data_IF_341614128192
#
_entry.id   IF_341614128192
#
_cell.length_a   1.000
_cell.length_b   1.000
_cell.length_c   1.000
_cell.angle_alpha   90.00
_cell.angle_beta   90.00
_cell.angle_gamma   90.00
#
_symmetry.space_group_name_H-M   'P 1'
#
loop_
_entity.id
_entity.type
_entity.pdbx_description
1 polymer ?
#
# COMPACT_ATOMS: atom_id res chain seq x y z
N UNK A 1 3.54 -34.66 18.44
CA UNK A 1 3.90 -32.95 17.58
C UNK A 1 5.01 -32.33 17.35
N UNK A 2 4.80 -32.19 16.46
CA UNK A 2 6.17 -32.16 15.48
C UNK A 2 6.78 -30.57 15.80
N UNK A 3 7.91 -30.34 16.21
CA UNK A 3 8.74 -29.08 16.64
C UNK A 3 9.10 -28.45 15.52
N UNK A 4 9.05 -27.28 15.09
CA UNK A 4 10.46 -26.70 14.47
C UNK A 4 11.65 -27.00 14.17
N UNK A 5 12.31 -27.79 13.56
CA UNK A 5 13.72 -27.84 13.16
C UNK A 5 14.59 -26.59 13.28
N UNK A 6 15.51 -26.72 13.92
CA UNK A 6 17.10 -25.64 14.04
C UNK A 6 17.63 -25.20 12.58
N UNK A 7 16.87 -24.33 11.57
CA UNK A 7 17.33 -24.44 10.24
C UNK A 7 19.43 -24.21 10.22
N UNK A 8 19.98 -24.39 9.90
CA UNK A 8 21.46 -23.53 9.34
C UNK A 8 21.54 -22.54 8.73
N UNK A 9 20.66 -22.23 7.53
CA UNK A 9 20.42 -21.30 6.76
C UNK A 9 19.08 -20.84 6.53
N UNK A 10 19.11 -19.93 5.75
CA UNK A 10 17.76 -19.59 5.24
C UNK A 10 17.21 -20.15 4.09
N UNK A 11 17.53 -20.96 2.99
CA UNK A 11 17.04 -21.26 2.16
C UNK A 11 16.86 -22.78 2.55
N UNK A 12 17.66 -23.01 3.73
CA UNK A 12 16.62 -24.48 4.24
C UNK A 12 15.67 -24.58 4.82
N UNK A 13 15.50 -23.42 5.62
CA UNK A 13 14.39 -22.76 6.14
C UNK A 13 12.53 -22.70 4.97
N UNK A 14 13.44 -21.95 3.70
CA UNK A 14 12.15 -21.85 2.84
C UNK A 14 11.97 -23.15 2.06
N UNK A 15 12.98 -23.84 1.97
CA UNK A 15 12.86 -25.65 1.58
C UNK A 15 11.83 -26.15 2.26
N UNK A 16 11.93 -25.87 3.15
CA UNK A 16 10.94 -26.45 4.94
C UNK A 16 9.50 -26.16 4.86
N UNK A 17 9.71 -24.76 4.68
CA UNK A 17 7.95 -24.34 4.73
C UNK A 17 7.39 -24.22 3.46
N UNK A 18 8.04 -24.48 1.86
CA UNK A 18 7.45 -24.86 0.87
C UNK A 18 6.37 -26.25 0.55
N UNK A 19 7.14 -26.98 1.74
CA UNK A 19 6.40 -28.46 1.98
C UNK A 19 5.23 -28.39 2.84
N UNK A 20 5.22 -27.79 3.97
CA UNK A 20 5.21 -28.22 5.40
C UNK A 20 4.28 -26.65 5.66
N UNK A 21 2.99 -27.24 6.46
CA UNK A 21 2.15 -26.09 6.82
C UNK A 21 2.33 -25.67 8.19
N UNK A 22 2.03 -24.36 8.00
CA UNK A 22 2.44 -23.31 9.47
C UNK A 22 1.62 -23.78 10.77
N UNK A 23 0.52 -24.30 10.34
CA UNK A 23 -0.56 -24.42 11.25
C UNK A 23 -0.19 -25.29 11.79
N UNK A 24 0.17 -26.56 11.36
CA UNK A 24 1.10 -28.17 12.24
C UNK A 24 2.14 -27.18 13.53
N UNK A 25 2.46 -26.54 13.32
CA UNK A 25 3.85 -25.75 14.10
C UNK A 25 2.91 -25.46 14.92
N UNK A 26 2.09 -24.46 15.20
CA UNK A 26 1.17 -23.21 15.85
C UNK A 26 2.03 -23.23 17.26
N UNK A 27 1.85 -24.36 18.01
CA UNK A 27 2.25 -24.60 19.65
C UNK A 27 3.54 -24.08 19.33
N UNK A 28 4.41 -23.80 18.52
CA UNK A 28 5.78 -23.96 18.54
C UNK A 28 6.56 -22.61 17.91
N UNK A 29 5.53 -22.00 17.49
CA UNK A 29 5.51 -20.63 17.12
C UNK A 29 5.43 -19.59 18.27
N UNK A 30 6.20 -18.15 18.85
CA UNK A 30 6.13 -17.45 19.42
C UNK A 30 5.18 -16.32 18.49
N UNK A 31 4.25 -15.75 20.09
CA UNK A 31 3.36 -14.49 19.57
C UNK A 31 4.18 -13.28 19.25
N UNK A 32 4.10 -12.90 17.80
CA UNK A 32 4.41 -11.72 17.69
C UNK A 32 3.38 -10.78 17.71
N UNK A 33 4.06 -9.76 18.69
CA UNK A 33 3.15 -8.20 18.34
C UNK A 33 3.94 -7.39 17.59
N UNK A 34 2.96 -6.82 16.37
CA UNK A 34 3.69 -5.87 15.34
C UNK A 34 2.70 -4.59 15.13
N UNK A 35 3.33 -3.51 14.96
CA UNK A 35 2.41 -2.26 15.20
C UNK A 35 2.19 -2.06 13.49
N UNK A 36 1.12 -2.41 13.17
CA UNK A 36 0.70 -2.52 11.49
C UNK A 36 0.52 -1.16 11.57
N UNK A 37 1.11 -0.16 10.91
CA UNK A 37 0.59 1.02 10.25
C UNK A 37 -0.27 1.36 9.01
N UNK A 38 -1.10 0.59 9.14
CA UNK A 38 -1.87 0.77 7.74
C UNK A 38 -2.37 1.85 7.46
N UNK A 39 -1.46 2.71 6.49
CA UNK A 39 -1.74 4.31 5.87
C UNK A 39 -2.88 3.54 4.50
N UNK A 40 -4.30 3.77 5.46
CA UNK A 40 -5.53 3.60 4.41
C UNK A 40 -5.59 5.04 3.78
N UNK A 41 -5.48 5.71 2.32
CA UNK A 41 -5.43 6.70 2.00
C UNK A 41 -7.15 6.81 1.73
N UNK A 42 -7.63 7.27 2.90
CA UNK A 42 -9.12 7.66 3.08
C UNK A 42 -9.95 8.83 1.91
N UNK A 43 -8.52 9.66 1.33
CA UNK A 43 -8.94 10.70 0.88
C UNK A 43 -9.05 10.55 -0.77
N UNK A 44 -8.61 9.48 -1.27
CA UNK A 44 -8.16 9.01 -2.57
C UNK A 44 -9.87 7.86 -2.73
N UNK A 45 -10.33 7.59 -3.60
CA UNK A 45 -11.47 7.05 -3.54
C UNK A 45 -10.88 5.47 -4.26
N UNK A 46 -10.79 4.30 -3.62
CA UNK A 46 -11.00 3.43 -4.07
C UNK A 46 -9.72 2.70 -4.99
N UNK A 47 -8.36 3.40 -4.50
CA UNK A 47 -7.88 2.65 -5.24
C UNK A 47 -7.31 0.98 -4.71
N UNK A 48 -7.19 0.27 -5.78
CA UNK A 48 -6.95 -1.25 -5.94
C UNK A 48 -5.76 -1.47 -5.79
N UNK A 49 -4.97 -1.99 -4.93
CA UNK A 49 -3.61 -2.29 -5.07
C UNK A 49 -3.31 -3.82 -5.82
N UNK A 50 -2.65 -3.70 -6.72
CA UNK A 50 -1.85 -4.95 -7.42
C UNK A 50 -0.70 -5.40 -7.57
N UNK A 51 -0.08 -6.43 -6.70
CA UNK A 51 1.95 -6.99 -6.67
C UNK A 51 1.87 -6.95 -7.89
N UNK A 52 1.68 -7.12 -9.14
CA UNK A 52 2.22 -7.28 -10.75
C UNK A 52 0.92 -6.60 -11.44
N UNK A 53 1.14 -6.35 -12.81
CA UNK A 53 0.33 -5.59 -13.88
C UNK A 53 -0.59 -6.79 -14.18
N UNK A 54 -1.61 -7.50 -14.24
CA UNK A 54 -2.38 -8.00 -15.08
C UNK A 54 -2.42 -7.93 -16.63
N UNK A 55 -2.52 -9.26 -17.39
CA UNK A 55 -2.46 -8.28 -18.47
C UNK A 55 -4.27 -8.16 -18.66
N UNK A 56 -4.98 -8.19 -17.74
CA UNK A 56 -6.75 -8.21 -18.27
C UNK A 56 -6.79 -7.40 -16.40
N UNK A 57 -7.98 -6.95 -16.93
CA UNK A 57 -8.91 -6.43 -15.71
C UNK A 57 -9.40 -7.48 -14.68
N UNK A 58 -8.81 -7.55 -13.15
CA UNK A 58 -9.28 -8.35 -12.78
C UNK A 58 -10.63 -9.25 -12.39
N UNK A 59 -11.80 -7.93 -12.81
CA UNK A 59 -13.04 -7.97 -12.56
C UNK A 59 -14.17 -8.07 -13.89
N UNK A 60 -13.34 -7.47 -14.89
CA UNK A 60 -14.12 -7.52 -16.04
C UNK A 60 -13.77 -7.99 -17.11
N UNK A 61 -12.00 -8.61 -17.14
CA UNK A 61 -11.69 -8.82 -18.03
C UNK A 61 -11.28 -8.21 -19.00
N UNK A 62 -11.20 -7.18 -19.14
CA UNK A 62 -11.27 -5.96 -20.50
C UNK A 62 -9.62 -5.33 -20.14
N UNK A 63 -9.29 -4.35 -21.02
CA UNK A 63 -8.16 -3.72 -21.17
C UNK A 63 -8.24 -2.58 -20.44
N UNK A 64 -7.03 -2.07 -20.01
CA UNK A 64 -6.36 -1.47 -19.05
C UNK A 64 -6.32 -0.13 -19.83
N UNK A 65 -6.42 1.31 -19.29
CA UNK A 65 -5.58 2.53 -19.87
C UNK A 65 -4.79 2.88 -18.32
N UNK A 66 -3.49 3.37 -18.94
CA UNK A 66 -2.26 4.06 -18.22
C UNK A 66 -2.96 5.41 -17.84
N UNK A 67 -3.10 5.72 -16.89
CA UNK A 67 -3.89 6.76 -16.27
C UNK A 67 -2.49 7.48 -14.92
N UNK A 68 -2.77 8.69 -14.90
CA UNK A 68 -1.98 9.43 -13.96
C UNK A 68 -2.89 9.77 -13.06
N UNK A 69 -2.05 10.17 -12.14
CA UNK A 69 -3.60 10.01 -10.63
C UNK A 69 -2.62 11.18 -9.83
N UNK A 70 -3.74 11.70 -8.97
CA UNK A 70 -3.20 12.56 -7.77
C UNK A 70 -3.33 11.81 -6.35
N UNK A 71 -2.39 11.40 -5.72
CA UNK A 71 -2.19 10.77 -4.64
C UNK A 71 -2.32 11.46 -3.36
N UNK A 72 -3.71 11.74 -2.72
CA UNK A 72 -3.57 12.41 -1.93
C UNK A 72 -3.84 12.07 -0.45
N UNK A 73 -3.23 12.49 0.69
CA UNK A 73 -3.28 11.60 1.84
C UNK A 73 -2.91 12.93 2.93
N UNK A 74 -3.17 12.00 4.01
CA UNK A 74 -3.30 13.09 5.43
C UNK A 74 -1.78 12.14 6.18
N UNK A 75 -1.16 12.96 6.77
CA UNK A 75 -0.02 12.28 7.66
C UNK A 75 0.73 13.60 8.33
N UNK A 76 0.48 12.91 9.52
CA UNK A 76 1.11 13.96 10.88
C UNK A 76 0.17 14.88 11.05
N UNK A 77 -1.09 15.11 10.50
CA UNK A 77 -2.18 16.63 10.77
C UNK A 77 -1.65 17.03 9.01
N UNK A 78 -0.66 17.03 8.15
CA UNK A 78 -0.33 17.62 6.99
C UNK A 78 -1.13 16.91 5.94
N UNK A 79 -1.58 17.61 4.81
CA UNK A 79 -2.41 17.44 4.06
C UNK A 79 -1.59 17.18 2.75
N UNK A 80 -0.41 16.46 2.51
CA UNK A 80 -0.10 15.89 1.40
C UNK A 80 -0.74 15.54 0.36
N UNK A 81 0.13 16.11 -1.13
CA UNK A 81 -0.84 15.68 -2.47
C UNK A 81 0.82 15.58 -3.21
N UNK A 82 0.51 14.13 -3.98
CA UNK A 82 1.73 13.41 -4.66
C UNK A 82 0.47 13.43 -5.91
N UNK A 83 1.43 14.29 -6.80
CA UNK A 83 0.91 14.18 -8.32
C UNK A 83 1.78 13.03 -9.18
N UNK A 84 1.11 13.04 -9.91
CA UNK A 84 2.39 12.35 -11.53
C UNK A 84 2.44 10.77 -11.13
N UNK A 85 1.00 10.30 -10.52
CA UNK A 85 1.44 8.63 -9.67
C UNK A 85 0.72 7.96 -11.00
N UNK A 86 1.17 6.86 -11.55
CA UNK A 86 1.45 5.94 -12.28
C UNK A 86 -0.22 5.09 -11.58
N UNK A 87 -0.71 4.93 -12.49
CA UNK A 87 -2.03 4.04 -12.08
C UNK A 87 -2.90 3.64 -13.41
N UNK A 88 -3.46 2.41 -13.01
CA UNK A 88 -4.07 1.86 -14.23
C UNK A 88 -5.64 2.02 -13.78
N UNK A 89 -6.68 2.61 -14.95
CA UNK A 89 -8.05 2.37 -14.99
C UNK A 89 -8.36 1.49 -16.13
N UNK A 90 -9.98 0.54 -15.47
CA UNK A 90 -10.25 0.04 -16.17
C UNK A 90 -11.38 0.66 -16.98
N UNK A 91 -11.08 0.30 -18.69
CA UNK A 91 -11.92 0.84 -19.66
C UNK A 91 -13.12 0.58 -19.40
N UNK A 92 -13.94 -0.62 -18.67
CA UNK A 92 -15.02 -0.72 -18.52
C UNK A 92 -15.83 -0.11 -17.47
N UNK A 93 -15.19 -0.27 -16.38
CA UNK A 93 -16.27 -0.54 -14.99
C UNK A 93 -15.51 0.94 -14.48
N UNK A 94 -14.45 1.47 -14.61
CA UNK A 94 -13.31 2.48 -14.78
C UNK A 94 -13.18 2.58 -13.03
N UNK A 95 -12.55 1.49 -12.80
CA UNK A 95 -11.84 0.99 -11.64
C UNK A 95 -10.48 1.64 -11.69
N UNK A 96 -9.83 2.00 -10.39
CA UNK A 96 -8.75 2.33 -10.92
C UNK A 96 -7.60 1.62 -10.03
N UNK A 97 -6.47 1.29 -10.07
CA UNK A 97 -5.66 0.24 -9.99
C UNK A 97 -4.24 1.03 -9.31
N UNK A 98 -3.72 0.71 -8.57
CA UNK A 98 -2.34 0.85 -8.66
C UNK A 98 -1.52 -0.16 -8.08
N UNK A 99 -0.24 -0.21 -8.79
CA UNK A 99 0.40 -1.19 -8.46
C UNK A 99 1.37 -1.26 -7.46
N UNK A 100 1.95 -2.26 -6.46
CA UNK A 100 2.63 -2.41 -5.82
C UNK A 100 4.08 -1.33 -5.61
N UNK A 101 4.95 -1.66 -6.79
CA UNK A 101 5.55 -1.09 -6.87
C UNK A 101 5.98 0.26 -6.97
N UNK A 102 4.44 1.02 -7.71
CA UNK A 102 4.40 2.81 -7.59
C UNK A 102 4.11 2.46 -6.13
N UNK A 103 3.04 2.02 -5.11
CA UNK A 103 2.97 2.43 -3.60
C UNK A 103 4.18 2.82 -2.82
N UNK A 104 5.03 1.68 -3.22
CA UNK A 104 6.26 1.51 -2.56
C UNK A 104 7.39 2.85 -2.64
N UNK A 105 7.30 3.54 -4.21
CA UNK A 105 7.66 5.18 -4.53
C UNK A 105 7.20 5.75 -3.47
N UNK A 106 6.04 5.84 -3.51
CA UNK A 106 4.84 6.78 -2.54
C UNK A 106 5.25 6.92 -0.97
N UNK A 107 5.03 5.65 -0.40
CA UNK A 107 6.00 5.56 0.71
C UNK A 107 7.27 5.75 0.95
N UNK A 108 8.11 5.89 0.11
CA UNK A 108 9.55 6.34 -0.06
C UNK A 108 9.24 7.90 0.06
N UNK A 109 8.69 8.35 -1.11
CA UNK A 109 8.21 9.93 -0.92
C UNK A 109 7.86 10.53 0.37
N UNK A 110 6.94 9.82 1.47
CA UNK A 110 6.36 10.31 2.61
C UNK A 110 7.45 10.18 3.19
N UNK A 111 8.53 8.78 3.34
CA UNK A 111 9.40 8.87 4.42
C UNK A 111 10.49 10.31 4.34
N UNK A 112 10.57 10.19 3.14
CA UNK A 112 11.59 11.53 2.58
C UNK A 112 11.44 12.97 3.07
N UNK A 113 9.81 12.49 3.08
CA UNK A 113 9.04 14.52 3.35
C UNK A 113 8.85 14.15 5.43
N UNK A 114 8.87 12.94 5.96
CA UNK A 114 9.09 13.06 7.21
C UNK A 114 10.54 13.56 8.25
N UNK A 115 11.62 13.10 6.98
CA UNK A 115 13.18 13.32 7.38
C UNK A 115 13.53 14.76 6.55
N UNK A 116 12.67 15.80 6.65
CA UNK A 116 12.65 16.87 5.41
C UNK A 116 14.35 16.33 4.37
N UNK A 117 14.19 15.63 4.08
CA UNK A 117 14.65 15.26 2.71
C UNK A 117 14.30 15.65 1.72
N UNK A 118 13.33 16.37 0.99
CA UNK A 118 12.53 16.80 0.12
C UNK A 118 12.26 17.88 0.14
N UNK A 119 12.10 19.07 -0.58
CA UNK A 119 11.13 20.05 -0.47
C UNK A 119 9.88 20.06 -1.50
N UNK A 120 8.57 20.38 -0.88
CA UNK A 120 7.05 20.44 -1.59
C UNK A 120 7.31 21.26 -3.46
N UNK A 121 7.18 20.66 -4.06
CA UNK A 121 7.09 21.72 -5.17
C UNK A 121 6.24 22.36 -5.65
N UNK A 122 5.11 22.58 -4.63
CA UNK A 122 3.77 23.97 -4.47
C UNK A 122 3.20 23.56 -3.16
N UNK A 123 3.13 24.53 -2.67
CA UNK A 123 2.03 24.56 -1.26
C UNK A 123 0.61 25.24 -1.68
N UNK A 124 -0.39 24.18 -1.62
CA UNK A 124 -1.85 24.33 -1.51
C UNK A 124 -2.31 25.13 0.03
N UNK A 125 -3.13 25.95 -0.13
CA UNK A 125 -3.94 26.63 0.93
C UNK A 125 -5.40 25.63 0.86
N UNK A 126 -5.58 25.14 1.76
CA UNK A 126 -6.95 24.41 2.23
C UNK A 126 -7.75 24.65 3.24
N UNK A 127 -8.87 25.43 2.83
CA UNK A 127 -10.00 26.16 3.95
C UNK A 127 -10.82 24.84 5.14
N UNK A 128 -10.63 24.88 6.35
CA UNK A 128 -11.13 24.38 7.01
C UNK A 128 -12.39 24.77 7.67
N UNK A 129 -13.58 24.39 7.70
CA UNK A 129 -14.69 24.71 8.01
C UNK A 129 -15.38 24.01 9.74
N UNK A 130 -15.62 23.96 10.14
CA UNK A 130 -16.29 23.69 11.54
C UNK A 130 -18.01 23.89 12.06
N UNK A 131 -18.70 23.21 11.44
CA UNK A 131 -20.05 22.42 11.99
C UNK A 131 -20.32 23.31 13.26
N UNK A 132 -20.09 23.76 14.05
CA UNK A 132 -19.80 24.51 15.35
C UNK A 132 -20.05 25.93 15.29
N UNK A 133 -19.28 26.37 13.91
CA UNK A 133 -19.69 28.15 13.54
C UNK A 133 -20.90 28.11 12.66
N UNK A 134 -21.56 27.26 12.49
CA UNK A 134 -23.08 26.90 12.03
C UNK A 134 -24.29 26.92 12.22
N UNK A 135 -24.24 26.74 13.88
CA UNK A 135 -24.97 26.89 15.13
C UNK A 135 -24.78 27.92 15.86
#
# INVERSE_FOLDING_TARGET
>A
MSKIPEFKTLDEAVEFWETHNSTEYWEDMEEVTFEVNLRRNLLHPKLITLAYRPSHCPRCQQDFDDVVIEYITLDNGHLLVIRDVPALRCRTNGHEYILEETLNKVERLLELEKKQGIQPTERLSVPVFSLKKAA
#
